data_IF_789428777243
#
_entry.id   IF_789428777243
#
_cell.length_a   1.000
_cell.length_b   1.000
_cell.length_c   1.000
_cell.angle_alpha   90.00
_cell.angle_beta   90.00
_cell.angle_gamma   90.00
#
_symmetry.space_group_name_H-M   'P 1'
#
loop_
_entity.id
_entity.type
_entity.pdbx_description
1 polymer ?
#
# COMPACT_ATOMS: atom_id res chain seq x y z
N UNK A 1 -44.25 -23.07 -20.73
CA UNK A 1 -43.72 -22.23 -21.61
C UNK A 1 -43.33 -20.84 -21.72
N UNK A 2 -41.74 -20.96 -21.38
CA UNK A 2 -40.81 -20.96 -21.50
C UNK A 2 -40.38 -20.26 -22.69
N UNK A 3 -39.15 -19.55 -22.57
CA UNK A 3 -38.06 -18.99 -23.02
C UNK A 3 -37.30 -17.63 -22.26
N UNK A 4 -35.91 -18.91 -21.71
CA UNK A 4 -34.99 -17.78 -21.07
C UNK A 4 -34.18 -17.86 -22.20
N UNK A 5 -33.14 -16.81 -22.50
CA UNK A 5 -32.11 -17.21 -23.32
C UNK A 5 -30.89 -16.72 -22.79
N UNK A 6 -29.90 -17.48 -22.81
CA UNK A 6 -28.71 -17.70 -21.47
C UNK A 6 -27.80 -17.23 -21.70
N UNK A 7 -26.78 -16.23 -20.61
CA UNK A 7 -25.62 -15.57 -20.25
C UNK A 7 -24.68 -16.80 -20.79
N UNK A 8 -24.04 -15.74 -21.22
CA UNK A 8 -22.38 -16.28 -22.06
C UNK A 8 -21.36 -15.62 -20.93
N UNK A 9 -21.18 -16.79 -20.22
CA UNK A 9 -19.88 -16.90 -19.39
C UNK A 9 -18.80 -17.89 -19.91
N UNK A 10 -17.08 -17.50 -20.43
CA UNK A 10 -16.71 -18.52 -20.97
C UNK A 10 -15.87 -18.99 -19.61
N UNK A 11 -15.60 -20.55 -20.04
CA UNK A 11 -15.46 -22.02 -19.46
C UNK A 11 -13.48 -22.05 -19.10
N UNK A 12 -13.25 -22.73 -18.11
CA UNK A 12 -12.04 -22.63 -17.32
C UNK A 12 -11.90 -24.33 -18.42
N UNK A 13 -10.64 -24.57 -18.47
CA UNK A 13 -9.49 -25.74 -18.54
C UNK A 13 -9.64 -26.02 -20.04
N UNK A 14 -8.21 -25.72 -20.62
CA UNK A 14 -7.76 -26.74 -21.50
C UNK A 14 -6.07 -27.27 -21.51
N UNK A 15 -6.02 -28.03 -20.78
CA UNK A 15 -4.36 -28.97 -20.83
C UNK A 15 -4.20 -28.88 -22.16
N UNK A 16 -2.87 -28.43 -22.16
CA UNK A 16 -1.78 -29.12 -23.52
C UNK A 16 -0.91 -28.98 -22.75
N UNK A 17 0.15 -30.30 -23.55
CA UNK A 17 1.04 -30.85 -23.30
C UNK A 17 2.10 -30.15 -24.70
N UNK A 18 2.76 -29.28 -24.08
CA UNK A 18 3.96 -28.95 -25.41
C UNK A 18 5.33 -29.99 -24.65
N UNK A 19 5.72 -30.72 -25.44
CA UNK A 19 6.90 -31.46 -25.52
C UNK A 19 8.00 -30.79 -25.63
N UNK A 20 8.93 -31.48 -24.96
CA UNK A 20 10.73 -30.73 -24.95
C UNK A 20 11.00 -30.92 -26.36
N UNK A 21 11.81 -29.55 -26.47
CA UNK A 21 12.37 -29.21 -28.12
C UNK A 21 13.70 -28.40 -27.04
N UNK A 22 14.71 -30.18 -27.51
CA UNK A 22 16.44 -29.20 -27.14
C UNK A 22 16.53 -28.07 -28.74
N UNK A 23 16.96 -27.28 -28.53
CA UNK A 23 17.37 -26.53 -29.46
C UNK A 23 18.90 -25.62 -28.65
N UNK A 24 19.95 -25.64 -29.39
CA UNK A 24 21.44 -25.46 -28.96
C UNK A 24 21.51 -23.94 -29.87
N UNK A 25 22.02 -22.90 -29.37
CA UNK A 25 22.20 -21.88 -29.83
C UNK A 25 23.66 -21.68 -30.53
N UNK A 26 24.01 -21.07 -31.60
CA UNK A 26 25.44 -20.72 -31.69
C UNK A 26 25.55 -19.69 -31.39
N UNK A 27 27.25 -19.30 -30.79
CA UNK A 27 27.65 -18.19 -30.76
C UNK A 27 28.31 -17.66 -31.70
N UNK A 28 28.17 -15.93 -31.78
CA UNK A 28 28.81 -15.15 -32.72
C UNK A 28 28.86 -13.51 -31.98
N UNK A 29 29.50 -12.61 -32.27
CA UNK A 29 30.75 -12.20 -31.39
C UNK A 29 30.97 -11.08 -30.99
N UNK A 30 31.79 -11.08 -30.16
CA UNK A 30 31.95 -9.08 -29.40
C UNK A 30 32.27 -8.44 -30.74
N UNK A 31 31.40 -7.04 -30.23
CA UNK A 31 32.06 -5.63 -30.80
C UNK A 31 32.33 -4.93 -30.22
N UNK A 32 33.34 -4.45 -30.26
CA UNK A 32 34.07 -3.58 -29.55
C UNK A 32 33.69 -1.73 -29.20
N UNK A 33 33.10 -1.45 -28.60
CA UNK A 33 32.89 -0.18 -28.51
C UNK A 33 33.80 0.70 -27.98
N UNK A 34 34.65 2.16 -28.31
CA UNK A 34 35.73 2.29 -27.81
C UNK A 34 35.51 3.63 -26.71
N UNK A 35 36.15 3.37 -25.93
CA UNK A 35 36.32 4.48 -24.42
C UNK A 35 36.37 5.82 -25.38
N UNK A 36 35.56 6.80 -25.12
CA UNK A 36 36.20 8.12 -24.53
C UNK A 36 36.33 8.50 -23.36
N UNK A 37 37.40 9.10 -23.46
CA UNK A 37 38.20 9.48 -22.08
C UNK A 37 37.56 10.85 -22.07
N UNK A 38 37.03 11.35 -21.40
CA UNK A 38 36.67 13.13 -20.84
C UNK A 38 37.22 13.27 -19.52
N UNK A 39 38.43 14.35 -19.58
CA UNK A 39 39.48 14.66 -18.65
C UNK A 39 38.59 15.65 -17.69
N UNK A 40 39.23 14.86 -16.26
CA UNK A 40 38.83 15.82 -15.45
C UNK A 40 39.18 17.19 -14.95
N UNK A 41 38.63 18.22 -14.76
CA UNK A 41 38.63 19.73 -14.29
C UNK A 41 38.43 19.20 -12.61
N UNK A 42 39.29 19.73 -12.00
CA UNK A 42 39.62 20.10 -10.87
C UNK A 42 39.06 21.37 -10.30
N UNK A 43 37.98 21.58 -9.47
CA UNK A 43 38.06 23.08 -9.55
C UNK A 43 37.46 22.83 -7.69
N UNK A 44 39.35 23.85 -7.19
CA UNK A 44 39.00 24.14 -5.55
C UNK A 44 38.18 24.92 -5.23
N UNK A 45 37.84 24.39 -4.15
CA UNK A 45 36.44 25.59 -3.37
C UNK A 45 37.73 25.62 -1.71
N UNK A 46 37.43 26.85 -1.41
CA UNK A 46 37.99 27.48 -0.48
C UNK A 46 37.63 26.85 0.87
N UNK A 47 37.92 26.70 1.89
CA UNK A 47 37.94 26.15 3.40
C UNK A 47 37.32 27.07 4.24
N UNK A 48 35.94 27.22 4.57
CA UNK A 48 35.48 27.93 5.65
C UNK A 48 35.39 27.13 7.19
N UNK A 49 36.34 27.79 7.61
CA UNK A 49 36.55 27.24 9.21
C UNK A 49 35.10 27.47 9.64
N UNK A 50 33.62 27.04 9.85
CA UNK A 50 32.76 27.17 11.18
C UNK A 50 32.79 26.77 12.64
N UNK A 51 33.25 27.63 13.37
CA UNK A 51 32.91 27.27 15.06
C UNK A 51 31.99 26.84 15.44
N UNK A 52 31.87 25.88 16.16
CA UNK A 52 30.92 25.06 16.82
C UNK A 52 30.20 25.99 18.10
N UNK A 53 29.66 26.50 17.83
CA UNK A 53 28.74 26.63 19.31
C UNK A 53 27.82 25.46 19.78
N UNK A 54 27.74 25.17 21.17
CA UNK A 54 26.95 24.32 21.27
C UNK A 54 25.82 24.87 21.51
N UNK A 55 24.61 24.38 20.82
CA UNK A 55 23.24 24.48 20.78
C UNK A 55 22.96 23.41 21.69
N UNK A 56 21.96 23.71 23.16
CA UNK A 56 21.56 22.16 23.84
C UNK A 56 21.24 21.19 23.51
N UNK A 57 21.66 19.85 23.12
CA UNK A 57 20.53 18.19 23.08
C UNK A 57 19.48 18.42 23.82
N UNK A 58 17.93 19.70 22.95
CA UNK A 58 16.88 18.71 23.40
C UNK A 58 17.04 16.73 22.77
N UNK A 59 17.18 16.10 23.78
CA UNK A 59 16.96 14.62 23.68
C UNK A 59 15.46 14.29 22.90
N UNK A 60 14.98 14.19 21.71
CA UNK A 60 14.66 13.76 20.58
C UNK A 60 14.74 12.36 21.33
N UNK A 61 13.22 11.76 21.28
CA UNK A 61 13.15 10.38 22.14
C UNK A 61 13.60 9.47 20.43
N UNK A 62 14.22 8.29 21.16
CA UNK A 62 15.03 7.35 20.77
C UNK A 62 14.21 5.97 20.08
N UNK A 63 13.10 5.87 20.11
CA UNK A 63 12.19 5.46 20.07
C UNK A 63 10.67 5.37 19.25
N UNK A 64 9.83 4.52 19.08
CA UNK A 64 8.39 4.53 18.97
C UNK A 64 7.74 4.88 20.00
N UNK A 65 8.46 4.55 21.61
CA UNK A 65 7.66 4.69 22.92
C UNK A 65 8.00 6.08 23.25
N UNK A 66 9.32 6.48 23.22
CA UNK A 66 9.25 7.88 23.37
C UNK A 66 8.93 8.95 22.41
N UNK A 67 8.03 8.59 21.54
CA UNK A 67 7.34 9.52 20.76
C UNK A 67 6.20 9.86 21.02
N UNK A 68 5.37 9.45 22.28
CA UNK A 68 4.30 9.41 22.48
C UNK A 68 3.90 9.75 23.84
N UNK A 69 3.55 10.37 24.48
CA UNK A 69 3.19 10.81 26.16
C UNK A 69 2.28 9.69 26.50
N UNK A 70 2.91 9.01 27.61
CA UNK A 70 2.20 8.12 27.94
C UNK A 70 0.93 8.21 28.43
N UNK A 71 -0.05 9.35 28.49
CA UNK A 71 -0.98 9.46 29.07
C UNK A 71 -1.61 8.65 28.20
N UNK A 72 -1.49 9.80 26.71
CA UNK A 72 -2.29 9.74 25.31
C UNK A 72 -2.24 8.54 25.03
N UNK A 73 -0.95 7.79 25.38
CA UNK A 73 -0.80 6.14 24.27
C UNK A 73 -2.04 5.18 25.48
N UNK A 74 -2.00 5.20 26.90
CA UNK A 74 -2.64 4.52 27.87
C UNK A 74 -4.58 5.24 27.37
N UNK A 75 -4.97 5.96 27.08
CA UNK A 75 -5.76 6.36 26.89
C UNK A 75 -6.70 5.69 25.71
N UNK A 76 -6.06 5.82 24.60
CA UNK A 76 -5.75 4.80 23.38
C UNK A 76 -6.29 3.78 23.47
N UNK A 77 -5.01 3.00 23.88
CA UNK A 77 -5.21 1.62 24.09
C UNK A 77 -6.14 1.62 25.26
N UNK A 78 -6.80 2.15 25.95
CA UNK A 78 -8.24 2.02 26.33
C UNK A 78 -9.38 2.18 25.78
N UNK A 79 -9.43 2.59 25.01
CA UNK A 79 -10.19 3.09 23.77
C UNK A 79 -11.05 1.67 22.90
N UNK A 80 -9.39 0.87 22.23
CA UNK A 80 -9.16 -0.07 22.11
C UNK A 80 -9.74 -1.29 22.36
N UNK A 81 -8.76 -1.62 23.75
CA UNK A 81 -9.60 -2.56 24.17
C UNK A 81 -10.78 -3.63 24.49
N UNK A 82 -11.58 -1.50 24.98
CA UNK A 82 -13.44 -1.34 24.65
C UNK A 82 -13.61 -2.15 23.29
N UNK A 83 -13.10 -2.31 22.59
CA UNK A 83 -13.94 -2.03 21.28
C UNK A 83 -13.42 -3.27 20.21
N UNK A 84 -12.75 -3.86 20.78
CA UNK A 84 -12.41 -5.96 20.53
C UNK A 84 -13.79 -6.48 19.78
N UNK A 85 -14.36 -6.65 20.46
CA UNK A 85 -15.76 -6.49 20.48
C UNK A 85 -16.76 -6.36 19.32
N UNK A 86 -16.27 -5.24 18.84
CA UNK A 86 -17.12 -4.14 18.28
C UNK A 86 -16.33 -3.77 16.73
N UNK A 87 -15.60 -4.37 16.06
CA UNK A 87 -14.91 -4.58 15.13
C UNK A 87 -15.86 -4.45 13.81
N UNK A 88 -15.77 -4.27 12.78
CA UNK A 88 -16.89 -3.70 11.50
C UNK A 88 -16.05 -4.72 10.49
N UNK A 89 -16.84 -6.02 10.89
CA UNK A 89 -15.65 -7.18 10.05
C UNK A 89 -15.96 -7.75 8.50
N UNK A 90 -17.56 -6.96 8.56
CA UNK A 90 -18.49 -7.38 7.49
C UNK A 90 -19.56 -6.04 7.13
N UNK A 91 -19.93 -5.95 5.87
CA UNK A 91 -20.94 -5.23 5.93
C UNK A 91 -22.45 -5.82 5.06
N UNK A 92 -23.58 -5.49 5.06
CA UNK A 92 -24.74 -5.76 3.87
C UNK A 92 -25.52 -4.46 3.18
N UNK A 93 -24.41 -3.87 2.89
CA UNK A 93 -25.25 -2.71 2.72
C UNK A 93 -26.39 -2.61 1.46
N UNK A 94 -25.87 -2.89 0.62
CA UNK A 94 -27.20 -3.98 -0.63
C UNK A 94 -28.44 -4.64 -0.62
N UNK A 95 -28.83 -4.95 1.25
CA UNK A 95 -29.89 -5.01 1.96
C UNK A 95 -30.68 -3.86 2.63
N UNK A 96 -30.08 -3.32 3.19
CA UNK A 96 -30.36 -2.10 3.92
C UNK A 96 -30.40 -0.42 2.93
N UNK A 97 -29.17 -0.03 2.09
CA UNK A 97 -29.55 0.91 1.59
C UNK A 97 -30.20 0.81 -0.21
N UNK A 98 -31.29 1.63 -0.52
CA UNK A 98 -31.93 1.57 -1.80
C UNK A 98 -30.76 1.80 -2.87
N UNK A 99 -31.07 1.22 -4.15
CA UNK A 99 -30.33 1.58 -4.89
C UNK A 99 -28.78 0.78 -5.13
N UNK A 100 -28.10 0.13 -3.72
CA UNK A 100 -27.19 -0.55 -4.16
C UNK A 100 -27.47 -2.38 -4.50
N UNK A 101 -26.68 -2.25 -5.86
CA UNK A 101 -27.35 -3.85 -6.27
C UNK A 101 -26.63 -4.76 -5.98
N UNK A 102 -24.84 -5.15 -5.94
CA UNK A 102 -24.64 -6.00 -5.27
C UNK A 102 -23.49 -5.85 -4.63
N UNK A 103 -22.40 -6.63 -3.93
CA UNK A 103 -21.74 -6.44 -3.20
C UNK A 103 -20.35 -7.42 -3.38
N UNK A 104 -19.76 -6.67 -3.38
CA UNK A 104 -17.85 -7.54 -3.55
C UNK A 104 -17.29 -7.43 -2.41
N UNK A 105 -17.09 -8.49 -1.97
CA UNK A 105 -16.36 -8.58 -0.77
C UNK A 105 -14.71 -8.81 -1.35
N UNK A 106 -13.89 -7.98 -1.11
CA UNK A 106 -12.43 -7.88 -1.17
C UNK A 106 -11.40 -7.88 0.51
N UNK A 107 -10.44 -8.50 0.41
CA UNK A 107 -9.85 -8.53 2.09
C UNK A 107 -10.12 -7.70 3.23
N UNK A 108 -9.92 -6.11 2.80
CA UNK A 108 -10.40 -5.25 3.42
C UNK A 108 -11.66 -4.00 3.06
N UNK A 109 -11.95 -4.36 1.56
CA UNK A 109 -13.04 -3.35 1.80
C UNK A 109 -14.15 -4.51 1.01
N UNK A 110 -15.65 -4.04 1.59
CA UNK A 110 -16.48 -4.41 0.82
C UNK A 110 -16.86 -3.50 0.06
N UNK A 111 -17.32 -3.75 -1.15
CA UNK A 111 -17.20 -2.76 -2.45
C UNK A 111 -18.71 -3.21 -3.05
N UNK A 112 -19.83 -2.19 -3.37
CA UNK A 112 -21.17 -2.11 -3.73
C UNK A 112 -21.06 -1.26 -4.65
N UNK A 113 -21.74 -1.75 -5.97
CA UNK A 113 -22.32 -1.21 -6.91
C UNK A 113 -23.54 -0.55 -6.66
N UNK A 114 -23.05 0.76 -6.54
CA UNK A 114 -24.66 1.87 -6.68
C UNK A 114 -24.59 2.65 -7.97
N UNK A 115 -24.77 1.93 -8.90
CA UNK A 115 -25.18 2.37 -10.51
C UNK A 115 -24.19 3.47 -11.60
N UNK A 116 -23.73 4.51 -11.21
CA UNK A 116 -22.90 5.53 -11.97
C UNK A 116 -21.23 5.55 -10.77
N UNK A 117 -21.37 5.30 -9.50
CA UNK A 117 -20.56 5.22 -8.42
C UNK A 117 -20.71 3.96 -7.54
N UNK A 118 -19.46 3.67 -7.01
CA UNK A 118 -19.17 2.43 -6.26
C UNK A 118 -19.05 2.52 -4.55
N UNK A 119 -19.21 2.30 -3.64
CA UNK A 119 -19.44 2.94 -2.30
C UNK A 119 -18.64 1.72 -1.51
N UNK A 120 -17.33 2.19 -1.38
CA UNK A 120 -16.53 0.98 -1.06
C UNK A 120 -16.20 1.58 0.84
N UNK A 121 -16.35 0.28 1.92
CA UNK A 121 -16.61 0.06 2.60
C UNK A 121 -15.42 -0.76 3.14
N UNK A 122 -13.97 0.12 3.94
CA UNK A 122 -12.95 0.07 4.49
C UNK A 122 -13.24 -0.86 5.79
N UNK A 123 -13.09 -2.11 5.89
CA UNK A 123 -13.43 -2.79 7.04
C UNK A 123 -12.20 -2.87 8.00
N UNK A 124 -12.79 -3.55 9.38
CA UNK A 124 -11.11 -3.67 10.61
C UNK A 124 -10.74 -5.20 10.15
N UNK A 125 -10.88 -5.69 9.08
CA UNK A 125 -10.30 -6.90 8.51
C UNK A 125 -8.54 -6.51 8.07
N UNK A 126 -7.89 -7.54 9.48
CA UNK A 126 -6.59 -7.43 8.83
C UNK A 126 -6.64 -8.73 8.05
N UNK A 127 -5.43 -8.86 7.35
CA UNK A 127 -4.98 -10.21 6.10
C UNK A 127 -3.52 -10.14 6.11
N UNK A 128 -3.05 -11.27 5.98
CA UNK A 128 -1.88 -12.03 5.30
C UNK A 128 -1.89 -13.37 5.25
N UNK A 129 -0.67 -13.65 4.39
CA UNK A 129 -0.64 -14.70 3.82
C UNK A 129 -2.35 -15.67 3.17
N UNK A 130 -3.00 -14.59 2.35
CA UNK A 130 -4.16 -14.96 1.90
C UNK A 130 -5.30 -15.18 2.75
N UNK A 131 -4.76 -14.90 3.52
CA UNK A 131 -5.96 -15.35 4.77
C UNK A 131 -6.29 -13.74 5.60
N UNK A 132 -7.51 -14.12 6.38
CA UNK A 132 -8.16 -13.04 7.25
C UNK A 132 -7.65 -13.86 8.38
N UNK A 133 -6.56 -12.93 9.15
CA UNK A 133 -5.76 -13.20 10.59
C UNK A 133 -6.45 -12.70 11.61
N UNK A 134 -7.15 -11.35 11.96
CA UNK A 134 -7.70 -10.74 12.42
C UNK A 134 -8.78 -9.31 12.18
N UNK A 135 -9.86 -9.05 13.33
CA UNK A 135 -10.20 -7.28 12.97
C UNK A 135 -9.57 -6.61 14.18
N UNK A 136 -8.88 -5.53 13.54
CA UNK A 136 -8.16 -5.01 14.31
C UNK A 136 -9.50 -3.62 14.56
N UNK A 137 -9.57 -3.19 15.65
CA UNK A 137 -10.27 -1.67 15.91
C UNK A 137 -9.82 -0.88 15.07
N UNK A 138 -10.63 -0.34 14.57
CA UNK A 138 -10.63 1.49 14.06
C UNK A 138 -9.90 1.10 12.83
N UNK A 139 -9.28 0.31 12.26
CA UNK A 139 -8.22 0.02 11.50
C UNK A 139 -9.16 0.31 10.31
N UNK A 140 -10.37 0.12 10.19
CA UNK A 140 -10.98 0.69 8.56
C UNK A 140 -11.32 1.79 8.71
N UNK A 141 -11.21 2.43 9.93
CA UNK A 141 -11.14 4.14 9.75
C UNK A 141 -10.12 4.98 9.57
N UNK A 142 -9.19 4.14 10.28
CA UNK A 142 -7.91 4.97 9.65
C UNK A 142 -7.14 4.94 8.32
N UNK A 143 -7.18 3.56 7.95
CA UNK A 143 -7.45 3.68 6.36
C UNK A 143 -7.93 4.31 5.65
N UNK A 144 -9.13 4.56 5.73
CA UNK A 144 -9.70 5.05 4.93
C UNK A 144 -9.42 6.66 5.21
N UNK A 145 -9.72 7.40 6.07
CA UNK A 145 -9.26 8.77 6.82
C UNK A 145 -7.96 8.92 6.57
N UNK A 146 -6.88 8.10 6.22
CA UNK A 146 -5.65 8.23 5.46
C UNK A 146 -5.46 8.63 4.06
N UNK A 147 -6.14 7.94 3.58
CA UNK A 147 -6.36 7.94 1.79
C UNK A 147 -6.95 8.87 1.62
N UNK A 148 -8.20 9.44 2.58
CA UNK A 148 -8.80 10.84 2.16
C UNK A 148 -8.18 11.60 2.01
N UNK A 149 -6.93 12.19 3.40
CA UNK A 149 -5.98 12.83 3.64
C UNK A 149 -4.56 12.94 2.30
N UNK A 150 -4.20 11.81 2.47
CA UNK A 150 -3.34 12.25 0.51
C UNK A 150 -4.04 12.23 -0.70
N UNK A 151 -5.21 12.00 -0.86
CA UNK A 151 -5.94 12.31 -2.30
C UNK A 151 -6.06 13.33 -2.10
N UNK A 152 -6.65 14.33 -0.93
CA UNK A 152 -6.70 15.88 -1.29
C UNK A 152 -4.97 16.63 -1.33
N UNK A 153 -4.06 15.83 -0.34
CA UNK A 153 -2.54 16.43 -0.19
C UNK A 153 -2.14 16.10 -1.96
N UNK A 154 -2.83 15.06 -2.75
CA UNK A 154 -1.88 15.18 -4.22
C UNK A 154 -3.02 15.65 -4.89
N UNK A 155 -3.93 16.10 -4.82
CA UNK A 155 -5.12 16.86 -6.07
C UNK A 155 -3.87 17.03 -7.24
N UNK A 156 -3.09 18.34 -6.96
CA UNK A 156 -2.20 18.77 -7.97
C UNK A 156 -0.72 17.83 -8.63
N UNK A 157 -0.78 16.56 -8.53
CA UNK A 157 -0.07 15.50 -9.32
C UNK A 157 -1.20 14.97 -9.74
N UNK A 158 -2.12 14.49 -9.46
CA UNK A 158 -3.62 13.42 -10.09
C UNK A 158 -4.65 13.78 -9.63
N UNK A 159 -5.39 13.63 -10.80
CA UNK A 159 -6.98 13.79 -10.58
C UNK A 159 -7.36 12.15 -9.41
N UNK A 160 -8.26 12.25 -8.74
CA UNK A 160 -8.54 10.87 -7.55
C UNK A 160 -10.08 10.71 -8.04
N UNK A 161 -10.46 9.27 -7.87
CA UNK A 161 -11.60 9.10 -7.89
C UNK A 161 -12.92 9.33 -7.12
N UNK A 162 -12.48 9.87 -6.18
CA UNK A 162 -13.33 10.20 -4.69
C UNK A 162 -14.88 11.15 -5.51
N UNK A 163 -15.23 11.03 -4.68
CA UNK A 163 -17.12 11.82 -5.16
C UNK A 163 -17.43 12.69 -3.70
N UNK A 164 -17.17 11.48 -2.35
CA UNK A 164 -17.86 11.84 -1.16
C UNK A 164 -17.34 10.93 -0.35
N UNK A 165 -17.13 11.34 1.57
CA UNK A 165 -16.76 10.24 1.80
C UNK A 165 -17.89 10.49 3.31
N UNK A 166 -19.15 9.69 3.17
CA UNK A 166 -20.60 9.47 4.07
C UNK A 166 -19.89 9.51 5.36
N UNK A 167 -19.09 8.44 5.29
CA UNK A 167 -18.90 8.13 6.56
C UNK A 167 -17.40 7.73 7.04
N UNK A 168 -17.07 7.96 7.88
CA UNK A 168 -15.49 7.47 8.52
C UNK A 168 -15.08 6.29 7.84
N UNK A 169 -15.55 5.17 7.55
CA UNK A 169 -15.37 3.77 7.28
C UNK A 169 -15.54 4.00 5.65
N UNK A 170 -16.10 5.19 5.00
CA UNK A 170 -16.67 5.19 3.54
C UNK A 170 -16.69 5.91 2.32
N UNK A 171 -15.59 5.65 1.14
CA UNK A 171 -15.80 6.28 0.17
C UNK A 171 -16.51 6.02 -0.78
N UNK A 172 -17.20 7.21 -1.73
CA UNK A 172 -18.11 6.97 -2.86
C UNK A 172 -17.23 7.51 -3.50
N UNK A 173 -16.84 7.14 -5.09
CA UNK A 173 -15.71 6.58 -5.85
C UNK A 173 -16.92 6.86 -7.15
N UNK A 174 -16.22 7.58 -8.46
CA UNK A 174 -16.68 7.16 -9.43
C UNK A 174 -16.19 6.03 -10.29
N UNK A 175 -17.15 5.57 -10.88
CA UNK A 175 -16.55 3.94 -11.79
C UNK A 175 -15.58 4.90 -12.96
N UNK A 176 -14.53 3.83 -12.67
CA UNK A 176 -13.52 3.93 -13.98
C UNK A 176 -12.86 2.41 -14.65
N UNK A 177 -12.62 2.82 -15.52
CA UNK A 177 -11.70 1.03 -15.82
C UNK A 177 -10.71 1.10 -15.54
N UNK A 178 -10.11 0.27 -14.79
CA UNK A 178 -9.14 0.19 -13.73
C UNK A 178 -8.16 -0.49 -14.62
N UNK A 179 -6.89 -0.37 -14.15
CA UNK A 179 -5.37 -0.60 -15.28
C UNK A 179 -5.28 -1.96 -14.11
N UNK A 180 -5.05 -3.13 -15.17
CA UNK A 180 -5.01 -4.16 -14.71
C UNK A 180 -3.36 -4.60 -13.99
N UNK A 181 -2.35 -3.42 -13.50
CA UNK A 181 -1.46 -3.14 -13.47
C UNK A 181 -1.20 -2.38 -12.03
N UNK A 182 -0.39 -3.00 -10.73
CA UNK A 182 -0.12 -2.40 -10.07
C UNK A 182 0.93 -1.81 -9.62
N UNK A 183 1.13 -0.55 -9.43
CA UNK A 183 2.03 -0.08 -9.44
C UNK A 183 3.18 0.49 -8.50
N UNK A 184 4.08 -0.48 -7.89
CA UNK A 184 4.72 -0.73 -6.61
C UNK A 184 6.00 0.51 -7.13
N UNK A 185 6.24 1.13 -6.33
CA UNK A 185 7.39 2.64 -6.09
C UNK A 185 7.97 2.00 -4.87
N UNK A 186 9.19 1.60 -4.67
CA UNK A 186 10.15 1.67 -3.78
C UNK A 186 11.69 2.18 -4.07
N UNK A 187 11.64 3.17 -2.45
CA UNK A 187 12.92 3.66 -2.29
C UNK A 187 13.88 2.76 -1.59
N UNK A 188 13.58 1.90 -0.76
CA UNK A 188 14.63 1.20 -0.12
C UNK A 188 14.97 -0.19 -0.78
N UNK A 189 16.11 -0.89 -0.53
CA UNK A 189 16.32 -2.89 0.00
C UNK A 189 15.60 -3.57 0.42
N UNK A 190 14.61 -3.28 1.04
CA UNK A 190 13.80 -3.91 2.16
C UNK A 190 12.95 -4.92 1.57
N UNK A 191 12.35 -5.66 2.92
CA UNK A 191 11.53 -6.46 2.69
C UNK A 191 11.45 -8.29 3.08
N UNK A 192 10.69 -9.18 3.17
CA UNK A 192 10.73 -10.63 3.05
C UNK A 192 9.83 -11.13 2.56
N UNK A 193 9.20 -10.95 1.75
CA UNK A 193 8.67 -11.36 0.54
C UNK A 193 9.07 -11.91 -0.85
N UNK A 194 9.12 -12.81 -1.48
CA UNK A 194 9.17 -13.16 -2.62
C UNK A 194 9.52 -12.07 -3.69
N UNK A 195 8.64 -11.39 -3.07
CA UNK A 195 8.15 -9.97 -4.10
C UNK A 195 8.83 -8.83 -4.01
N UNK A 196 9.44 -8.97 -3.15
CA UNK A 196 10.37 -7.90 -1.84
C UNK A 196 11.88 -7.51 -3.11
N UNK A 197 12.11 -6.12 -2.74
CA UNK A 197 13.67 -5.71 -3.14
C UNK A 197 14.59 -6.52 -3.04
N UNK A 198 14.45 -6.90 -1.55
CA UNK A 198 15.79 -7.24 -1.07
C UNK A 198 15.53 -8.62 -0.95
N UNK A 199 14.46 -9.94 -0.54
CA UNK A 199 14.44 -10.79 -1.38
C UNK A 199 14.92 -11.39 -2.82
N UNK A 200 14.52 -10.72 -3.91
CA UNK A 200 15.16 -10.67 -5.58
C UNK A 200 16.66 -10.54 -5.21
N UNK A 201 17.17 -9.76 -4.36
CA UNK A 201 18.48 -9.13 -4.98
C UNK A 201 19.31 -10.33 -4.34
N UNK A 202 19.02 -10.32 -3.08
CA UNK A 202 19.64 -11.82 -2.46
C UNK A 202 19.81 -13.18 -3.11
N UNK A 203 18.59 -12.88 -3.78
CA UNK A 203 18.74 -14.61 -4.75
C UNK A 203 19.54 -14.15 -5.78
N UNK A 204 20.35 -13.15 -5.87
CA UNK A 204 20.81 -13.01 -6.97
C UNK A 204 20.47 -12.18 -8.44
N UNK A 205 19.20 -11.87 -8.50
CA UNK A 205 18.21 -10.71 -9.50
C UNK A 205 19.05 -9.91 -9.59
N UNK A 206 19.73 -9.07 -10.40
CA UNK A 206 20.05 -7.82 -10.61
C UNK A 206 19.50 -6.90 -11.86
N UNK A 207 18.63 -7.62 -12.37
CA UNK A 207 17.34 -6.69 -13.47
C UNK A 207 15.92 -7.25 -12.68
N UNK A 208 15.18 -6.05 -11.93
CA UNK A 208 14.08 -6.52 -11.75
C UNK A 208 13.06 -5.59 -12.02
N UNK A 209 11.98 -5.71 -12.99
CA UNK A 209 10.82 -5.64 -13.83
C UNK A 209 11.62 -4.47 -14.04
N UNK A 210 12.96 -4.02 -15.32
CA UNK A 210 13.45 -3.15 -16.31
C UNK A 210 14.70 -2.85 -15.26
N UNK A 211 14.35 -2.60 -14.58
CA UNK A 211 15.28 -1.66 -13.45
C UNK A 211 17.17 -2.71 -13.29
N UNK A 212 18.24 -1.95 -13.67
CA UNK A 212 19.43 -2.43 -13.38
C UNK A 212 19.58 -2.28 -11.84
N UNK A 213 19.82 -3.54 -11.33
CA UNK A 213 20.26 -3.17 -9.78
C UNK A 213 22.07 -3.01 -9.63
N UNK A 214 22.57 -2.15 -9.07
CA UNK A 214 24.05 -2.10 -8.82
C UNK A 214 24.48 -3.05 -7.87
N UNK A 215 25.38 -4.29 -7.79
CA UNK A 215 26.36 -5.22 -7.01
C UNK A 215 26.65 -4.10 -5.94
N UNK A 216 26.63 -4.86 -4.56
CA UNK A 216 27.21 -4.33 -3.76
C UNK A 216 25.46 -3.59 -2.42
N UNK A 217 24.25 -3.65 -3.01
CA UNK A 217 23.64 -3.58 -2.19
C UNK A 217 23.40 -4.11 -1.04
N UNK A 218 22.86 -3.56 -0.12
CA UNK A 218 22.60 -4.00 1.63
C UNK A 218 21.18 -4.43 1.89
N UNK A 219 20.89 -4.67 2.42
CA UNK A 219 19.66 -4.58 3.09
C UNK A 219 19.01 -3.22 4.08
N UNK A 220 18.15 -2.90 3.92
CA UNK A 220 17.66 -1.81 4.25
C UNK A 220 17.64 -0.74 3.77
N UNK A 221 19.32 -0.76 2.51
CA UNK A 221 19.85 0.40 2.30
C UNK A 221 18.77 1.65 1.07
N UNK A 222 18.65 3.03 1.68
CA UNK A 222 18.30 3.58 0.63
C UNK A 222 18.91 3.57 -0.98
N UNK A 223 18.27 3.45 -1.96
CA UNK A 223 18.00 3.10 -3.25
C UNK A 223 18.43 4.81 -3.62
N UNK A 224 19.62 4.79 -4.36
CA UNK A 224 20.08 6.27 -5.64
C UNK A 224 18.65 6.76 -5.76
N UNK A 225 17.80 6.19 -6.52
CA UNK A 225 16.60 6.18 -7.15
C UNK A 225 15.85 5.59 -7.16
N UNK A 226 14.37 6.32 -7.31
CA UNK A 226 13.25 5.32 -6.72
C UNK A 226 13.00 4.98 -7.99
N UNK A 227 12.46 3.41 -7.90
CA UNK A 227 12.21 2.06 -8.68
C UNK A 227 10.98 2.28 -8.62
N UNK A 228 10.50 1.68 -10.05
CA UNK A 228 8.81 1.09 -10.15
C UNK A 228 9.40 -0.42 -10.18
N UNK A 229 8.31 -0.95 -9.78
CA UNK A 229 8.58 -2.86 -9.59
C UNK A 229 7.08 -3.23 -10.09
N UNK A 230 5.95 -3.23 -11.43
CA UNK A 230 4.69 -3.12 -11.66
C UNK A 230 4.59 -4.43 -11.35
N UNK A 231 3.34 -5.32 -11.18
CA UNK A 231 3.17 -6.39 -11.19
C UNK A 231 1.83 -6.47 -11.60
N UNK A 232 1.34 -7.59 -12.33
CA UNK A 232 -0.27 -7.66 -12.57
C UNK A 232 -1.07 -8.09 -11.75
N UNK A 233 -2.44 -7.78 -11.46
CA UNK A 233 -3.19 -8.62 -10.41
C UNK A 233 -3.35 -9.78 -11.55
N UNK A 234 -3.13 -11.02 -10.91
CA UNK A 234 -3.54 -12.20 -11.32
C UNK A 234 -4.40 -12.94 -9.94
N UNK A 235 -5.20 -13.66 -10.26
CA UNK A 235 -6.12 -14.48 -9.11
C UNK A 235 -5.61 -14.61 -8.26
N UNK A 236 -4.48 -15.91 -7.83
CA UNK A 236 -3.92 -16.42 -7.51
C UNK A 236 -2.61 -15.48 -6.23
N UNK A 237 -1.43 -14.90 -6.81
CA UNK A 237 -0.96 -14.18 -6.50
C UNK A 237 -0.11 -12.94 -7.42
N UNK A 238 0.23 -11.60 -6.81
CA UNK A 238 0.64 -10.67 -7.71
C UNK A 238 2.07 -11.11 -8.67
N UNK A 239 2.00 -10.74 -9.72
CA UNK A 239 3.42 -10.84 -10.81
C UNK A 239 4.16 -10.24 -10.99
N UNK A 240 5.46 -10.25 -10.81
CA UNK A 240 6.53 -9.11 -11.14
C UNK A 240 6.01 -9.15 -12.61
N UNK A 241 6.20 -7.80 -13.54
CA UNK A 241 5.92 -7.76 -15.33
C UNK A 241 6.99 -6.03 -15.61
N UNK A 242 7.47 -6.30 -16.14
CA UNK A 242 8.32 -5.66 -17.14
C UNK A 242 7.64 -4.53 -17.84
N UNK A 243 7.93 -2.97 -17.92
CA UNK A 243 7.42 -2.16 -19.02
C UNK A 243 6.73 -2.50 -20.41
N UNK A 244 7.71 -3.35 -20.87
CA UNK A 244 7.61 -3.65 -22.32
C UNK A 244 6.34 -5.02 -22.35
N UNK A 245 6.43 -5.82 -21.54
CA UNK A 245 5.48 -6.85 -21.16
C UNK A 245 4.05 -6.31 -20.75
N UNK A 246 3.88 -5.46 -20.35
CA UNK A 246 2.90 -4.72 -19.95
C UNK A 246 1.80 -3.81 -21.15
N UNK A 247 2.84 -3.53 -21.84
CA UNK A 247 2.39 -3.00 -23.43
C UNK A 247 2.25 -4.28 -24.29
N UNK A 248 3.06 -4.96 -24.39
CA UNK A 248 2.83 -6.19 -25.42
C UNK A 248 1.93 -7.14 -24.96
N UNK A 249 1.10 -7.30 -23.75
CA UNK A 249 0.01 -8.14 -23.33
C UNK A 249 -1.27 -7.19 -23.38
N UNK A 250 -1.10 -6.25 -24.32
CA UNK A 250 -2.19 -5.43 -24.02
C UNK A 250 -2.96 -4.79 -22.82
N UNK A 251 -2.40 -4.91 -21.46
CA UNK A 251 -2.82 -4.94 -20.06
C UNK A 251 -3.02 -2.86 -20.14
N UNK A 252 -2.31 -2.41 -20.72
CA UNK A 252 -1.91 -0.65 -20.95
C UNK A 252 -1.67 -0.48 -22.03
N UNK A 253 -2.08 0.86 -22.59
CA UNK A 253 -1.34 1.19 -23.67
C UNK A 253 -0.23 2.35 -23.32
N UNK A 254 1.10 2.28 -24.18
CA UNK A 254 1.90 3.09 -24.42
C UNK A 254 1.56 3.98 -23.19
N UNK A 255 1.10 5.17 -23.84
CA UNK A 255 0.51 6.59 -23.56
C UNK A 255 0.09 6.63 -22.31
N UNK A 256 -0.54 5.37 -21.72
CA UNK A 256 -1.26 4.78 -20.71
C UNK A 256 -0.51 4.79 -19.10
N UNK A 257 0.40 3.64 -19.81
CA UNK A 257 1.29 3.47 -18.57
C UNK A 257 2.75 4.78 -18.43
N UNK A 258 2.86 5.34 -19.33
CA UNK A 258 3.90 5.94 -19.36
C UNK A 258 3.66 7.50 -18.10
N UNK A 259 2.16 7.70 -18.57
CA UNK A 259 1.20 8.80 -17.56
C UNK A 259 1.21 8.29 -16.28
N UNK A 260 0.64 6.67 -16.23
CA UNK A 260 0.60 6.30 -14.57
C UNK A 260 2.18 6.18 -13.79
N UNK A 261 2.76 5.69 -14.61
CA UNK A 261 4.31 5.57 -13.95
C UNK A 261 5.09 6.92 -13.18
N UNK A 262 4.79 7.96 -14.29
CA UNK A 262 5.24 9.41 -14.19
C UNK A 262 4.57 9.41 -12.39
N UNK A 263 3.13 9.42 -12.90
CA UNK A 263 2.26 9.62 -11.38
C UNK A 263 2.77 9.03 -10.29
N UNK A 264 2.63 7.60 -10.59
CA UNK A 264 3.55 7.12 -9.49
C UNK A 264 4.72 7.65 -8.48
N UNK A 265 5.76 7.83 -9.65
CA UNK A 265 6.99 8.22 -9.08
C UNK A 265 6.67 9.41 -7.68
N UNK A 266 5.70 10.16 -8.90
CA UNK A 266 6.01 11.90 -8.74
C UNK A 266 4.54 11.65 -7.07
N UNK A 267 3.81 10.77 -6.90
CA UNK A 267 3.44 10.62 -5.84
C UNK A 267 4.32 9.93 -4.87
N UNK A 268 4.85 9.17 -4.86
CA UNK A 268 6.13 8.38 -3.70
C UNK A 268 7.20 9.40 -3.28
N UNK A 269 7.77 10.55 -4.21
CA UNK A 269 8.70 11.71 -3.92
C UNK A 269 7.75 12.48 -3.29
N UNK A 270 7.01 12.72 -3.72
CA UNK A 270 6.05 13.41 -2.80
C UNK A 270 5.68 12.99 -1.42
N UNK A 271 4.87 12.30 -1.45
CA UNK A 271 4.87 11.15 -0.09
C UNK A 271 6.05 11.22 1.08
N UNK A 272 7.29 11.04 0.10
CA UNK A 272 8.52 10.54 1.06
C UNK A 272 8.36 11.84 1.78
N UNK A 273 8.48 13.29 1.07
CA UNK A 273 9.01 15.02 1.41
C UNK A 273 8.28 14.82 2.81
N UNK A 274 6.58 14.72 2.64
CA UNK A 274 5.52 14.67 3.20
C UNK A 274 6.03 13.85 4.83
N UNK A 275 6.07 12.59 4.45
CA UNK A 275 6.47 11.60 5.75
C UNK A 275 7.36 12.57 6.31
N UNK A 276 8.51 12.43 6.22
CA UNK A 276 10.01 13.08 6.42
C UNK A 276 10.05 14.14 7.26
N UNK A 277 9.01 14.82 6.75
CA UNK A 277 8.93 16.32 7.60
C UNK A 277 7.80 16.32 8.65
N UNK A 278 7.40 14.90 8.89
CA UNK A 278 6.82 14.10 9.86
C UNK A 278 6.90 13.29 10.59
N UNK A 279 8.48 12.90 10.57
CA UNK A 279 9.33 12.13 11.57
C UNK A 279 8.83 10.85 10.82
N UNK A 280 8.15 10.23 9.98
CA UNK A 280 8.22 9.15 9.13
C UNK A 280 9.61 8.81 7.60
N UNK A 281 9.53 7.78 7.66
CA UNK A 281 10.23 7.36 6.17
C UNK A 281 9.32 6.62 5.56
N UNK A 282 8.94 7.29 4.41
CA UNK A 282 8.14 6.28 3.05
C UNK A 282 8.82 5.47 2.59
N UNK A 283 8.96 3.96 2.76
CA UNK A 283 9.89 3.19 2.17
C UNK A 283 9.69 2.62 1.00
N UNK A 284 8.17 2.13 0.89
CA UNK A 284 7.44 1.83 -0.56
C UNK A 284 6.18 1.72 -0.17
N UNK A 285 5.45 1.65 -1.47
CA UNK A 285 3.94 1.55 -1.62
C UNK A 285 3.72 0.96 -2.94
N UNK A 286 2.11 1.29 -2.84
CA UNK A 286 1.62 0.59 -4.37
C UNK A 286 0.37 1.78 -4.71
N UNK A 287 0.41 1.89 -6.04
CA UNK A 287 -0.76 2.81 -6.64
C UNK A 287 -1.60 1.93 -7.55
N UNK A 288 -2.71 2.00 -7.76
CA UNK A 288 -3.52 2.04 -8.58
C UNK A 288 -4.01 2.89 -9.18
N UNK A 289 -4.50 2.69 -10.47
CA UNK A 289 -5.00 3.60 -11.24
C UNK A 289 -6.13 3.22 -12.06
N UNK A 290 -6.77 3.87 -12.62
CA UNK A 290 -8.46 3.56 -13.27
C UNK A 290 -8.43 4.57 -14.68
N UNK A 291 -8.59 3.96 -15.73
CA UNK A 291 -9.55 5.26 -16.64
C UNK A 291 -11.00 5.75 -16.38
N UNK A 292 -11.14 7.16 -16.50
CA UNK A 292 -12.23 7.34 -16.23
C UNK A 292 -13.03 7.75 -17.54
N UNK A 293 -14.46 7.75 -17.64
CA UNK A 293 -15.53 7.77 -18.71
C UNK A 293 -14.61 8.66 -19.92
N UNK A 294 -14.41 9.88 -19.61
CA UNK A 294 -13.89 11.05 -20.25
C UNK A 294 -12.49 10.69 -20.77
N UNK A 295 -11.76 9.45 -20.49
CA UNK A 295 -10.39 8.77 -20.58
C UNK A 295 -9.62 9.44 -19.90
N UNK A 296 -9.39 10.31 -18.99
CA UNK A 296 -8.36 10.73 -17.90
C UNK A 296 -8.53 9.59 -16.60
N UNK A 297 -6.35 9.88 -16.56
CA UNK A 297 -5.88 8.73 -15.89
C UNK A 297 -6.11 9.28 -14.28
N UNK A 298 -6.70 8.57 -13.24
CA UNK A 298 -7.57 8.42 -11.92
C UNK A 298 -6.29 7.91 -10.84
N UNK A 299 -6.37 8.40 -10.05
CA UNK A 299 -5.77 7.59 -8.77
C UNK A 299 -7.00 7.07 -8.25
N UNK A 300 -7.08 5.83 -7.89
CA UNK A 300 -8.14 4.97 -6.93
C UNK A 300 -7.32 4.48 -5.37
N UNK A 301 -8.07 3.24 -5.38
CA UNK A 301 -7.71 2.23 -4.46
C UNK A 301 -7.70 3.21 -2.88
N UNK A 302 -6.53 3.11 -2.45
CA UNK A 302 -6.21 3.56 -0.75
C UNK A 302 -4.67 4.02 -1.34
N UNK A 303 -4.38 5.27 -0.53
CA UNK A 303 -3.03 5.89 -0.75
C UNK A 303 -2.35 5.82 0.18
N UNK A 304 -1.02 5.71 0.89
CA UNK A 304 -0.23 6.04 1.41
C UNK A 304 -0.52 5.30 3.13
N UNK A 305 -1.50 4.51 3.08
CA UNK A 305 -1.98 3.78 4.50
C UNK A 305 -0.65 2.58 4.96
N UNK A 306 -0.84 2.43 6.28
CA UNK A 306 0.06 1.39 6.43
C UNK A 306 -0.02 -0.49 5.66
N UNK A 307 -1.37 -0.65 5.10
CA UNK A 307 -1.63 -1.81 4.34
C UNK A 307 -1.11 -1.59 3.23
N UNK A 308 -1.09 -0.59 2.39
CA UNK A 308 0.01 -0.37 0.74
C UNK A 308 0.93 -0.16 0.98
N UNK A 309 1.40 0.55 2.10
CA UNK A 309 2.91 1.12 1.94
C UNK A 309 3.45 0.69 3.61
N UNK A 310 5.01 0.62 3.60
CA UNK A 310 5.81 0.71 4.64
C UNK A 310 6.86 1.97 4.95
N UNK A 311 6.41 1.59 6.34
CA UNK A 311 6.98 3.12 7.57
C UNK A 311 7.43 2.80 7.90
N UNK A 312 8.61 3.12 8.45
CA UNK A 312 9.99 3.28 9.11
C UNK A 312 9.67 4.81 9.65
N UNK A 313 10.65 4.86 11.43
CA UNK A 313 10.46 5.86 12.13
C UNK A 313 11.61 6.61 11.49
N UNK A 314 11.81 7.60 11.47
CA UNK A 314 12.78 8.66 10.81
C UNK A 314 13.89 8.92 11.67
N UNK A 315 14.13 8.77 12.89
CA UNK A 315 15.06 9.60 13.47
C UNK A 315 16.02 8.30 14.10
N UNK A 316 15.33 7.31 13.81
CA UNK A 316 16.07 5.63 14.49
C UNK A 316 16.69 4.88 13.30
N UNK A 317 16.34 5.10 11.79
CA UNK A 317 16.72 4.79 10.69
C UNK A 317 18.47 4.59 10.56
N UNK A 318 18.73 5.83 10.73
CA UNK A 318 20.80 5.68 10.48
C UNK A 318 21.43 4.95 11.57
N UNK A 319 20.96 5.18 12.52
CA UNK A 319 21.71 4.50 13.62
C UNK A 319 21.39 2.80 13.42
N UNK A 320 20.26 2.57 13.15
CA UNK A 320 19.95 1.15 12.90
C UNK A 320 20.59 0.66 11.50
N UNK A 321 20.40 0.87 10.74
CA UNK A 321 21.67 0.75 9.70
C UNK A 321 23.05 0.61 9.93
N UNK A 322 23.24 1.71 10.50
CA UNK A 322 24.79 1.37 10.80
C UNK A 322 25.07 0.24 11.61
N UNK A 323 24.46 -0.05 12.42
CA UNK A 323 24.64 -1.09 13.26
C UNK A 323 23.98 -3.14 12.98
N UNK A 324 23.38 -2.53 11.43
CA UNK A 324 22.99 -4.05 10.61
C UNK A 324 22.31 -4.25 11.16
N UNK A 325 20.69 -3.74 12.12
CA UNK A 325 19.46 -3.82 13.00
C UNK A 325 18.30 -3.64 11.88
N UNK A 326 17.43 -4.38 11.94
CA UNK A 326 16.01 -3.87 11.64
C UNK A 326 15.04 -2.61 11.63
N UNK A 327 15.18 -1.72 10.44
CA UNK A 327 14.02 -0.41 10.88
C UNK A 327 13.24 -0.52 11.66
N UNK A 328 13.00 0.51 12.09
CA UNK A 328 11.59 0.35 13.28
C UNK A 328 10.58 0.83 12.43
N UNK A 329 9.80 0.11 12.24
CA UNK A 329 8.62 -0.01 11.58
C UNK A 329 7.42 0.03 12.37
N UNK A 330 5.91 0.64 11.15
CA UNK A 330 4.63 0.58 11.65
C UNK A 330 3.72 -0.34 11.44
N UNK A 331 4.61 -0.82 10.43
CA UNK A 331 3.23 -1.70 10.18
C UNK A 331 3.36 -2.99 10.39
N UNK A 332 2.21 -4.22 9.61
CA UNK A 332 2.06 -5.68 10.13
C UNK A 332 2.69 -6.47 10.34
N UNK A 333 4.46 -6.01 10.10
CA UNK A 333 5.38 -7.62 9.85
C UNK A 333 5.17 -8.25 11.13
N UNK A 334 5.17 -7.21 12.12
CA UNK A 334 5.51 -8.50 13.63
C UNK A 334 4.04 -9.08 13.84
N UNK A 335 2.80 -8.95 13.45
CA UNK A 335 2.05 -9.89 13.36
C UNK A 335 1.81 -10.51 12.30
N UNK A 336 2.40 -10.40 11.13
CA UNK A 336 3.02 -11.82 10.32
C UNK A 336 3.64 -12.73 10.90
N UNK A 337 5.00 -12.13 11.75
CA UNK A 337 5.71 -13.04 12.20
C UNK A 337 5.41 -13.84 13.68
N UNK A 338 4.45 -13.22 14.30
CA UNK A 338 3.81 -14.08 15.72
C UNK A 338 2.87 -14.87 14.66
N UNK A 339 2.35 -15.22 13.79
CA UNK A 339 1.69 -15.90 12.94
C UNK A 339 2.71 -17.28 12.46
N UNK A 340 3.88 -16.71 12.13
CA UNK A 340 5.03 -17.74 11.37
C UNK A 340 5.49 -18.58 12.62
N UNK A 341 6.06 -17.90 13.62
CA UNK A 341 6.16 -18.67 14.85
C UNK A 341 5.37 -19.83 15.49
N UNK A 342 3.84 -19.29 15.68
CA UNK A 342 2.95 -19.70 16.24
C UNK A 342 2.10 -21.14 15.09
N UNK A 343 2.42 -21.32 14.05
CA UNK A 343 1.56 -21.97 13.11
C UNK A 343 2.43 -21.95 11.89
N UNK A 344 1.61 -22.75 10.94
CA UNK A 344 2.10 -23.04 9.23
C UNK A 344 0.96 -21.92 8.77
N UNK A 345 1.09 -20.39 8.52
CA UNK A 345 -0.12 -19.79 7.69
C UNK A 345 -0.50 -20.21 6.83
N UNK A 346 -0.02 -20.74 5.76
CA UNK A 346 0.10 -21.04 4.54
C UNK A 346 -0.72 -22.68 4.36
N UNK A 347 -0.47 -23.95 5.37
CA UNK A 347 -0.84 -25.27 5.29
C UNK A 347 -1.89 -25.53 6.27
N UNK A 348 -1.91 -24.87 7.44
CA UNK A 348 -2.79 -25.33 8.93
C UNK A 348 -4.37 -24.86 8.49
N UNK A 349 -4.97 -25.79 8.33
CA UNK A 349 -6.52 -25.22 8.38
C UNK A 349 -7.16 -24.18 9.26
N UNK A 350 -6.52 -24.31 10.44
CA UNK A 350 -7.00 -23.12 11.19
C UNK A 350 -5.73 -22.36 11.92
N UNK A 351 -6.06 -21.32 11.88
CA UNK A 351 -5.03 -20.43 12.11
C UNK A 351 -5.22 -20.16 14.13
N UNK A 352 -4.40 -19.87 14.98
CA UNK A 352 -4.81 -20.13 16.57
C UNK A 352 -5.22 -18.04 16.36
N UNK A 353 -5.83 -18.01 17.14
CA UNK A 353 -6.33 -16.53 17.76
C UNK A 353 -5.36 -15.64 17.72
N UNK A 354 -5.33 -14.45 17.05
CA UNK A 354 -3.89 -13.44 17.78
C UNK A 354 -4.28 -12.92 18.83
N UNK A 355 -3.43 -12.70 19.73
CA UNK A 355 -3.61 -12.26 20.71
C UNK A 355 -3.78 -10.75 21.21
N UNK A 356 -4.64 -10.68 21.94
CA UNK A 356 -5.65 -9.15 22.30
C UNK A 356 -4.53 -8.35 22.54
N UNK A 357 -3.38 -8.15 23.11
CA UNK A 357 -2.08 -7.25 23.22
C UNK A 357 -1.55 -7.16 21.81
N UNK A 358 -1.63 -8.65 20.87
CA UNK A 358 -1.23 -8.19 19.64
C UNK A 358 -2.33 -7.21 18.43
N UNK A 359 -3.44 -7.29 18.73
CA UNK A 359 -4.53 -7.07 18.45
C UNK A 359 -4.25 -5.09 18.48
N UNK A 360 -4.46 -5.30 19.92
CA UNK A 360 -4.35 -3.75 20.66
C UNK A 360 -3.07 -3.02 19.93
N UNK A 361 -2.02 -3.56 20.15
CA UNK A 361 -0.63 -2.99 19.93
C UNK A 361 -1.08 -2.68 18.20
N UNK A 362 -1.11 -3.38 17.30
CA UNK A 362 -1.55 -3.38 15.71
C UNK A 362 -2.77 -1.77 15.64
N UNK A 363 -3.55 -2.09 15.93
CA UNK A 363 -5.08 -0.98 16.49
C UNK A 363 -4.16 0.70 16.35
N UNK A 364 -3.51 0.50 17.84
CA UNK A 364 -2.58 1.42 18.07
C UNK A 364 -1.43 2.51 17.32
N UNK A 365 -1.17 1.36 16.62
CA UNK A 365 0.28 1.51 15.92
C UNK A 365 -0.08 2.11 14.12
N UNK A 366 -1.48 2.01 13.68
CA UNK A 366 -2.54 2.34 12.76
C UNK A 366 -2.74 3.77 13.12
N UNK A 367 -3.53 3.66 14.37
CA UNK A 367 -4.04 5.22 14.81
C UNK A 367 -2.36 6.24 15.18
N UNK A 368 -0.92 5.73 15.46
CA UNK A 368 -0.23 6.81 15.59
C UNK A 368 0.34 6.51 14.38
N UNK A 369 0.56 5.87 13.13
CA UNK A 369 0.92 6.33 12.05
C UNK A 369 0.13 7.68 11.25
N UNK A 370 -1.80 7.67 11.56
CA UNK A 370 -2.52 8.46 11.20
C UNK A 370 -2.15 9.36 11.81
N UNK A 371 -2.41 9.67 13.00
CA UNK A 371 -1.66 10.90 13.83
C UNK A 371 -0.63 11.66 13.32
N UNK A 372 0.77 10.55 13.31
CA UNK A 372 2.04 10.97 12.90
C UNK A 372 1.90 11.74 11.51
N UNK A 373 0.94 11.08 10.27
CA UNK A 373 1.22 11.57 9.05
C UNK A 373 0.27 12.90 8.83
N UNK A 374 -0.68 13.08 9.44
CA UNK A 374 -2.00 13.74 9.37
C UNK A 374 -1.35 14.87 10.52
N UNK A 375 -0.69 14.81 10.84
CA UNK A 375 -0.88 16.00 12.46
C UNK A 375 -1.69 16.40 12.96
N UNK A 376 -3.07 15.64 12.86
CA UNK A 376 -4.58 15.27 13.25
C UNK A 376 -4.74 14.44 14.29
N UNK A 377 -5.33 14.80 15.59
CA UNK A 377 -5.64 13.69 16.08
C UNK A 377 -6.81 12.53 15.83
N UNK A 378 -6.74 11.55 16.42
CA UNK A 378 -7.44 10.33 15.93
C UNK A 378 -8.69 10.41 16.94
N UNK A 379 -10.20 10.88 16.27
CA UNK A 379 -11.98 10.95 16.49
C UNK A 379 -11.67 9.01 16.86
N UNK A 380 -11.63 8.82 18.28
CA UNK A 380 -12.35 7.56 18.80
C UNK A 380 -14.14 7.63 18.09
N UNK A 381 -14.81 6.71 17.36
CA UNK A 381 -16.20 6.63 17.64
C UNK A 381 -16.55 6.61 18.55
N UNK A 382 -18.02 7.75 18.36
CA UNK A 382 -18.54 6.79 19.88
C UNK A 382 -19.80 5.65 19.65
N UNK A 383 -19.84 4.97 20.66
CA UNK A 383 -20.97 3.43 20.72
C UNK A 383 -22.33 3.96 20.96
N UNK A 384 -22.62 5.08 20.46
CA UNK A 384 -24.28 4.98 21.19
C UNK A 384 -25.03 4.68 20.06
N UNK A 385 -24.83 4.63 18.93
CA UNK A 385 -25.49 3.71 17.66
C UNK A 385 -24.31 2.48 17.12
N UNK A 386 -25.40 1.54 16.86
CA UNK A 386 -24.33 0.71 16.04
C UNK A 386 -23.85 0.89 14.76
N UNK A 387 -22.63 0.35 14.53
CA UNK A 387 -21.75 1.16 13.02
C UNK A 387 -22.45 0.27 11.57
N UNK A 388 -23.14 -0.05 11.67
CA UNK A 388 -24.23 -0.56 9.99
C UNK A 388 -25.08 0.00 9.98
N UNK A 389 -25.72 0.44 11.16
CA UNK A 389 -27.05 1.38 11.32
C UNK A 389 -26.45 3.01 10.89
N UNK A 390 -25.11 3.63 11.15
CA UNK A 390 -24.85 4.78 11.27
C UNK A 390 -24.30 5.19 9.57
N UNK A 391 -23.56 3.62 8.78
CA UNK A 391 -23.40 3.26 8.03
C UNK A 391 -24.01 3.55 6.99
N UNK A 392 -25.47 2.61 7.13
CA UNK A 392 -26.42 2.51 6.30
C UNK A 392 -27.15 3.75 5.97
N UNK A 393 -27.47 4.52 6.91
CA UNK A 393 -28.49 6.17 7.08
C UNK A 393 -27.01 7.10 6.53
N UNK A 394 -25.84 6.95 6.76
CA UNK A 394 -24.79 8.06 5.62
C UNK A 394 -24.74 7.63 4.48
N UNK A 395 -24.94 6.83 3.97
CA UNK A 395 -24.57 6.71 2.42
C UNK A 395 -26.08 6.42 2.02
N UNK A 396 -27.46 5.61 2.83
CA UNK A 396 -28.54 6.55 2.00
C UNK A 396 -28.83 7.94 1.87
N UNK A 397 -28.42 8.59 2.66
CA UNK A 397 -28.61 10.37 2.47
C UNK A 397 -26.93 10.81 1.38
N UNK A 398 -26.20 10.00 1.47
CA UNK A 398 -25.45 10.62 0.07
C UNK A 398 -25.68 10.11 -0.76
N UNK A 399 -26.17 9.11 -1.19
CA UNK A 399 -26.24 8.71 -2.77
C UNK A 399 -27.53 9.31 -2.82
N UNK A 400 -29.02 9.54 -2.19
CA UNK A 400 -30.11 10.59 -2.57
C UNK A 400 -29.57 11.82 -3.10
N UNK A 401 -28.66 12.31 -2.33
CA UNK A 401 -27.65 13.77 -3.07
C UNK A 401 -26.84 13.52 -3.93
N UNK A 402 -26.93 12.36 -4.58
CA UNK A 402 -26.06 12.21 -5.76
C UNK A 402 -26.88 11.93 -7.13
N UNK A 403 -27.90 11.72 -7.02
CA UNK A 403 -29.19 11.46 -8.38
C UNK A 403 -29.55 12.92 -8.33
#
# INVERSE_FOLDING_TARGET
>A
MAQCVPGLNPTKTLHRKISSINKSFPSIPSSSCKTVISTSLSKKFPSISVSVMSSQQQQQPSSLEGLTSSDSRDEVIGAIRSSLSNCLSETNLHLTVPGLKSKTRGKVRDIYDGGDYLVLVTTDRQSAFDRILASIPFKGQVLNETSLWWFDKTRHIVPNAVVSAPDKNVTIAKKCSVFPVEFVVRGYVTGSTDTSLWTVYKNGVRNYCGNVLPDGLVKNQKLTANILTPTTKAADHDIPVTPDEIVKHGLMTQADYDEASRKALRLFEYGQRVALEHGLILVDTKYEFGKGRDGTVLLIDEVHTPDSSRYWIAHSYEERFQNGLEPENVDKEFLRLWFKDHCNPYEDEVLPDAPKELVSELAWRYIFLFETITNSKFEIPTTKEPIHDRISRNVALALSSLQ
#
